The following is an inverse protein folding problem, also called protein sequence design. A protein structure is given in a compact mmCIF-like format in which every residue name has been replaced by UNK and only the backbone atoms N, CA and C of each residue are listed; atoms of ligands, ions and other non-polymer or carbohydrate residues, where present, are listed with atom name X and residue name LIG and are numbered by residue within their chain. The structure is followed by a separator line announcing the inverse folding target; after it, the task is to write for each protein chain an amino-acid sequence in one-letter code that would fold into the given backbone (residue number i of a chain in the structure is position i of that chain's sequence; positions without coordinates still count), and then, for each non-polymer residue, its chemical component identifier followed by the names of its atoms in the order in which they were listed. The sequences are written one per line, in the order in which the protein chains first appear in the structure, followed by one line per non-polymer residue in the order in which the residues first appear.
data_IF_330038813772
#
_entry.id   IF_330038813772
#
_cell.length_a   1.000
_cell.length_b   1.000
_cell.length_c   1.000
_cell.angle_alpha   90.00
_cell.angle_beta   90.00
_cell.angle_gamma   90.00
#
_symmetry.space_group_name_H-M   'P 1'
#
loop_
_entity.id
_entity.type
_entity.pdbx_description
1 polymer ?
#
# COMPACT_ATOMS: atom_id res chain seq x y z
N UNK A 1 -15.46 4.18 -3.65
CA UNK A 1 -15.04 3.91 -2.11
C UNK A 1 -13.43 3.36 -2.25
N UNK A 2 -12.26 4.02 -1.82
CA UNK A 2 -11.21 3.63 -1.77
C UNK A 2 -11.06 2.38 -0.98
N UNK A 3 -11.08 2.54 0.30
CA UNK A 3 -10.93 1.05 1.54
C UNK A 3 -12.40 0.84 1.97
N UNK A 4 -13.41 1.17 1.41
CA UNK A 4 -14.59 0.15 1.86
C UNK A 4 -14.98 -0.80 0.44
N UNK A 5 -15.44 -1.49 0.97
CA UNK A 5 -15.99 -2.82 -0.12
C UNK A 5 -17.41 -2.31 -0.20
N UNK A 6 -17.50 -3.01 -1.22
CA UNK A 6 -19.00 -2.82 -1.96
C UNK A 6 -19.79 -4.17 -1.56
N UNK A 7 -21.03 -4.43 -1.89
CA UNK A 7 -21.20 -5.53 -1.40
C UNK A 7 -21.57 -6.38 -2.23
N UNK A 8 -20.97 -6.80 -2.95
CA UNK A 8 -20.67 -7.66 -4.29
C UNK A 8 -18.73 -8.05 -3.14
N UNK A 9 -18.16 -7.50 -3.21
CA UNK A 9 -16.85 -7.54 -2.53
C UNK A 9 -16.68 -8.11 -0.96
N UNK A 10 -17.96 -7.18 -0.25
CA UNK A 10 -18.19 -7.88 0.92
C UNK A 10 -18.94 -9.31 0.79
N UNK A 11 -19.67 -9.57 -0.03
CA UNK A 11 -20.26 -10.79 -0.24
C UNK A 11 -18.95 -12.24 -0.51
N UNK A 12 -17.94 -11.55 -1.22
CA UNK A 12 -16.83 -12.14 -1.70
C UNK A 12 -15.75 -12.65 -0.38
N UNK A 13 -15.75 -11.57 0.32
CA UNK A 13 -15.43 -12.13 1.63
C UNK A 13 -15.50 -12.71 2.58
N UNK A 14 -16.68 -12.73 2.76
CA UNK A 14 -17.96 -13.25 3.90
C UNK A 14 -17.72 -14.65 2.89
N UNK A 15 -18.31 -14.78 2.07
CA UNK A 15 -18.65 -16.61 1.71
C UNK A 15 -17.51 -17.41 0.84
N UNK A 16 -16.51 -16.44 0.43
CA UNK A 16 -15.24 -17.33 -0.15
C UNK A 16 -14.08 -17.05 0.90
N UNK A 17 -13.33 -15.94 0.90
CA UNK A 17 -12.23 -15.72 1.30
C UNK A 17 -12.09 -15.94 2.52
N UNK A 18 -12.70 -15.71 3.90
CA UNK A 18 -12.88 -16.34 4.77
C UNK A 18 -12.54 -17.50 5.37
N UNK A 19 -13.81 -18.26 4.87
CA UNK A 19 -13.52 -19.74 4.45
C UNK A 19 -12.67 -20.38 4.29
N UNK A 20 -12.23 -19.93 2.78
CA UNK A 20 -10.80 -20.19 2.48
C UNK A 20 -9.52 -20.04 3.24
N UNK A 21 -9.50 -19.48 3.77
CA UNK A 21 -8.43 -18.84 4.95
C UNK A 21 -8.72 -19.83 6.36
N UNK A 22 -9.62 -20.13 6.46
CA UNK A 22 -9.89 -20.79 7.72
C UNK A 22 -9.58 -22.41 7.51
N UNK A 23 -9.90 -22.66 6.57
CA UNK A 23 -9.58 -24.18 5.63
C UNK A 23 -8.84 -24.71 5.33
N UNK A 24 -7.60 -23.57 4.80
CA UNK A 24 -6.51 -23.56 4.05
C UNK A 24 -5.47 -23.51 5.05
N UNK A 25 -5.82 -22.47 5.94
CA UNK A 25 -5.02 -21.91 7.09
C UNK A 25 -3.53 -21.00 6.27
N UNK A 26 -2.80 -20.69 7.33
CA UNK A 26 -1.05 -20.27 7.11
C UNK A 26 -0.15 -21.42 7.73
N UNK A 27 0.59 -21.73 7.21
CA UNK A 27 1.92 -22.30 8.12
C UNK A 27 2.72 -21.82 9.07
N UNK A 28 2.59 -21.84 10.04
CA UNK A 28 2.96 -21.44 11.20
C UNK A 28 4.30 -20.28 10.89
N UNK A 29 5.26 -21.11 10.38
CA UNK A 29 7.26 -20.24 10.09
C UNK A 29 6.99 -19.72 9.12
N UNK A 30 5.78 -19.26 8.49
CA UNK A 30 5.01 -17.97 7.31
C UNK A 30 4.69 -16.84 8.20
N UNK A 31 4.03 -17.17 9.41
CA UNK A 31 3.66 -16.06 10.27
C UNK A 31 4.68 -15.23 10.74
N UNK A 32 4.39 -13.96 10.45
CA UNK A 32 5.22 -12.60 10.53
C UNK A 32 6.02 -12.62 12.07
N UNK A 33 5.18 -13.13 13.26
CA UNK A 33 5.46 -13.55 14.65
C UNK A 33 6.78 -14.53 14.85
N UNK A 34 6.88 -15.61 13.86
CA UNK A 34 8.14 -16.59 13.77
C UNK A 34 9.46 -15.61 13.13
N UNK A 35 9.63 -14.46 13.20
CA UNK A 35 10.51 -13.57 12.68
C UNK A 35 12.25 -13.90 12.92
N UNK A 36 11.67 -14.85 14.44
CA UNK A 36 13.65 -15.48 14.45
C UNK A 36 13.20 -16.85 14.15
N UNK A 37 13.09 -17.57 13.35
CA UNK A 37 13.37 -18.83 12.44
C UNK A 37 13.23 -18.72 11.31
N UNK A 38 13.78 -19.06 10.45
CA UNK A 38 13.85 -19.87 8.75
C UNK A 38 12.37 -20.11 8.64
N UNK A 39 12.03 -19.44 7.88
CA UNK A 39 12.62 -18.64 6.64
C UNK A 39 12.05 -17.21 6.85
N UNK A 40 11.60 -16.80 8.07
CA UNK A 40 11.07 -15.24 7.94
C UNK A 40 12.35 -14.67 8.85
N UNK A 41 13.22 -15.33 9.62
CA UNK A 41 14.72 -14.50 9.71
C UNK A 41 15.70 -14.63 8.53
N UNK A 42 15.84 -12.81 8.20
CA UNK A 42 16.79 -12.49 7.25
C UNK A 42 18.24 -13.00 7.80
N UNK A 43 18.44 -13.38 6.75
CA UNK A 43 20.17 -14.03 6.21
C UNK A 43 21.30 -12.86 6.86
N UNK A 44 20.86 -11.87 6.10
CA UNK A 44 21.66 -10.61 6.14
C UNK A 44 21.15 -9.30 7.21
N UNK A 45 22.28 -8.40 7.63
CA UNK A 45 21.90 -7.41 8.46
C UNK A 45 21.80 -6.71 7.37
N UNK A 46 20.80 -6.37 6.69
CA UNK A 46 20.35 -5.32 5.21
C UNK A 46 19.15 -4.76 6.10
N UNK A 47 18.68 -3.83 5.69
CA UNK A 47 17.49 -3.20 5.95
C UNK A 47 16.87 -2.29 4.37
N UNK A 48 15.42 -2.89 3.75
CA UNK A 48 15.35 -2.36 2.32
C UNK A 48 13.97 -1.82 2.59
N UNK A 49 13.44 -0.78 2.42
CA UNK A 49 12.16 -0.47 2.36
C UNK A 49 11.17 -1.47 1.86
N UNK A 50 10.16 -1.50 1.78
CA UNK A 50 9.28 -2.35 1.46
C UNK A 50 8.99 -2.07 -0.31
N UNK A 51 9.22 -0.83 -0.49
CA UNK A 51 8.69 -0.90 -2.20
C UNK A 51 9.83 -1.29 -2.66
N UNK A 52 10.88 -0.87 -2.21
CA UNK A 52 12.44 -2.23 -2.80
C UNK A 52 12.30 -3.77 -2.71
N UNK A 53 11.81 -4.15 -2.35
CA UNK A 53 11.62 -5.11 -1.52
C UNK A 53 10.55 -5.72 -2.64
N UNK A 54 9.45 -5.27 -2.85
CA UNK A 54 8.71 -5.31 -4.04
C UNK A 54 8.72 -4.71 -5.12
N UNK A 55 9.06 -4.10 -5.56
CA UNK A 55 9.53 -3.80 -7.16
C UNK A 55 9.76 -5.40 -7.96
N UNK A 56 8.89 -5.07 -8.81
CA UNK A 56 8.63 -5.80 -10.32
C UNK A 56 9.00 -4.86 -11.62
N UNK A 57 9.39 -3.74 -11.40
CA UNK A 57 9.56 -2.66 -12.68
C UNK A 57 10.73 -3.09 -13.27
N UNK A 58 11.76 -3.34 -12.55
CA UNK A 58 13.56 -3.50 -13.01
C UNK A 58 13.53 -5.51 -13.18
N UNK A 59 13.82 -5.80 -14.54
CA UNK A 59 13.69 -7.66 -14.60
C UNK A 59 14.66 -7.89 -13.42
N UNK A 60 15.88 -7.06 -13.82
CA UNK A 60 17.02 -7.39 -12.86
C UNK A 60 17.03 -7.04 -11.71
N UNK A 61 16.62 -6.12 -10.90
CA UNK A 61 16.82 -5.19 -9.74
C UNK A 61 17.52 -3.93 -9.91
N UNK A 62 17.74 -3.85 -10.59
CA UNK A 62 19.28 -3.09 -10.88
C UNK A 62 18.84 -1.63 -10.21
N UNK A 63 17.73 -1.04 -10.17
CA UNK A 63 16.68 -0.09 -9.38
C UNK A 63 17.39 -0.46 -7.81
N UNK A 64 16.94 -1.64 -7.30
CA UNK A 64 17.26 -1.74 -6.13
C UNK A 64 19.09 -1.27 -6.19
N UNK A 65 19.77 -2.01 -6.46
CA UNK A 65 21.29 -2.03 -6.67
C UNK A 65 21.28 -0.65 -6.75
N UNK A 66 21.33 0.29 -7.84
CA UNK A 66 21.75 1.90 -7.93
C UNK A 66 21.19 2.62 -6.70
N UNK A 67 20.00 2.50 -6.00
CA UNK A 67 19.48 3.10 -5.15
C UNK A 67 20.49 2.46 -3.69
N UNK A 68 20.44 1.27 -3.65
CA UNK A 68 21.34 0.93 -1.63
C UNK A 68 22.74 0.47 -1.83
N UNK A 69 23.04 0.29 -3.23
CA UNK A 69 24.69 0.32 -3.55
C UNK A 69 25.26 1.04 -4.21
N UNK A 70 24.80 1.75 -4.83
CA UNK A 70 25.55 2.65 -5.63
C UNK A 70 25.13 4.49 -5.40
N UNK A 71 23.96 4.32 -3.97
CA UNK A 71 23.34 5.34 -3.41
C UNK A 71 22.81 6.39 -5.08
N UNK A 72 22.57 6.21 -5.90
CA UNK A 72 22.08 6.94 -6.90
C UNK A 72 20.63 7.34 -6.62
N UNK A 73 20.58 8.54 -7.00
CA UNK A 73 18.98 9.26 -7.01
C UNK A 73 18.18 9.03 -7.89
N UNK A 74 17.23 8.69 -7.69
CA UNK A 74 16.33 8.14 -9.20
C UNK A 74 15.15 9.55 -9.49
N UNK A 75 14.74 10.01 -10.67
CA UNK A 75 14.67 11.04 -11.49
C UNK A 75 12.97 10.99 -10.56
N UNK A 76 12.18 11.92 -10.35
CA UNK A 76 10.79 11.89 -10.23
C UNK A 76 10.27 11.73 -11.38
N UNK A 77 8.98 10.86 -11.43
CA UNK A 77 8.44 10.85 -13.03
C UNK A 77 6.77 11.35 -12.51
N UNK A 78 6.22 11.02 -13.69
CA UNK A 78 4.70 11.83 -13.58
C UNK A 78 4.07 10.34 -12.44
N UNK A 79 3.93 9.40 -12.98
CA UNK A 79 3.33 8.03 -11.73
C UNK A 79 3.66 8.23 -10.56
N UNK A 80 5.26 8.15 -10.62
CA UNK A 80 5.55 8.66 -8.99
C UNK A 80 4.73 9.87 -8.39
N UNK A 81 4.87 11.13 -9.13
CA UNK A 81 4.25 12.41 -8.56
C UNK A 81 2.95 12.08 -8.25
N UNK A 82 1.94 11.39 -9.28
CA UNK A 82 0.53 11.62 -9.25
C UNK A 82 0.56 10.92 -8.15
N UNK A 83 0.72 9.30 -7.82
CA UNK A 83 0.96 8.50 -6.70
C UNK A 83 1.54 8.85 -5.12
N UNK A 84 2.43 9.85 -5.19
CA UNK A 84 2.58 10.11 -3.96
C UNK A 84 1.68 11.71 -3.61
N UNK A 85 1.04 12.54 -4.40
CA UNK A 85 0.04 13.27 -3.95
C UNK A 85 -1.10 12.62 -3.90
N UNK A 86 -1.54 11.46 -4.38
CA UNK A 86 -3.10 10.81 -4.51
C UNK A 86 -3.02 10.15 -3.14
N UNK A 87 -1.96 9.62 -2.36
CA UNK A 87 -1.78 9.08 -0.66
C UNK A 87 -1.72 10.10 -0.34
N UNK A 88 -1.17 11.47 -0.41
CA UNK A 88 -1.19 12.32 0.45
C UNK A 88 -2.68 12.93 0.75
N UNK A 89 -3.37 12.88 -0.56
CA UNK A 89 -4.89 13.50 -0.50
C UNK A 89 -5.98 12.17 0.57
N UNK A 90 -5.47 10.85 0.49
CA UNK A 90 -5.98 10.23 1.03
C UNK A 90 -6.04 10.39 2.20
N UNK A 91 -5.18 10.14 2.64
CA UNK A 91 -4.77 10.26 4.16
C UNK A 91 -4.85 11.92 4.71
N UNK A 92 -4.78 12.49 4.09
CA UNK A 92 -5.51 14.05 4.73
C UNK A 92 -7.17 13.99 4.24
N UNK A 93 -7.75 13.49 3.77
CA UNK A 93 -9.39 13.28 4.23
C UNK A 93 -9.54 12.31 5.10
N UNK A 94 -8.82 11.34 4.95
CA UNK A 94 -9.28 10.47 6.55
C UNK A 94 -9.17 11.41 7.76
N UNK A 95 -8.00 12.26 8.07
CA UNK A 95 -7.81 12.47 9.08
C UNK A 95 -8.69 13.64 9.19
N UNK A 96 -9.01 14.64 8.56
CA UNK A 96 -10.40 15.27 8.12
C UNK A 96 -11.61 14.64 8.78
N UNK A 97 -12.22 13.43 8.54
CA UNK A 97 -13.37 12.84 8.45
C UNK A 97 -12.64 12.31 10.00
N UNK A 98 -11.88 12.07 11.02
CA UNK A 98 -11.61 11.45 12.59
C UNK A 98 -11.71 12.60 12.79
N UNK A 99 -11.66 13.80 12.81
CA UNK A 99 -11.62 15.53 13.27
C UNK A 99 -13.37 15.78 12.76
N UNK A 100 -13.97 14.68 12.78
CA UNK A 100 -15.42 15.29 12.32
C UNK A 100 -15.83 16.29 10.98
N UNK A 101 -14.46 16.52 10.10
CA UNK A 101 -14.82 17.29 9.43
C UNK A 101 -14.95 16.90 7.68
N UNK A 102 -15.85 16.64 7.52
CA UNK A 102 -16.89 16.37 6.43
C UNK A 102 -16.95 17.27 5.10
N UNK A 103 -16.14 18.46 4.82
CA UNK A 103 -16.51 19.42 4.36
C UNK A 103 -14.77 20.34 4.56
N UNK A 104 -13.83 19.70 4.57
CA UNK A 104 -12.96 20.80 4.83
C UNK A 104 -12.42 21.29 3.04
N UNK A 105 -11.28 22.26 3.00
CA UNK A 105 -11.15 22.97 1.70
C UNK A 105 -9.93 21.96 1.03
N UNK A 106 -10.30 21.33 0.12
CA UNK A 106 -9.10 20.78 -0.73
C UNK A 106 -7.97 21.73 -1.30
N UNK A 107 -8.26 23.08 -1.68
CA UNK A 107 -7.83 24.26 -2.20
C UNK A 107 -6.85 24.57 -0.61
N UNK A 108 -6.87 25.05 -0.04
CA UNK A 108 -6.13 25.37 1.26
C UNK A 108 -5.34 24.58 1.75
N UNK A 109 -5.61 23.35 1.92
CA UNK A 109 -5.02 22.11 2.18
C UNK A 109 -3.79 22.05 1.22
N UNK A 110 -4.06 22.05 -0.09
CA UNK A 110 -2.82 21.49 -1.36
C UNK A 110 -2.62 22.41 -1.37
N UNK A 111 -2.69 23.85 -1.47
CA UNK A 111 -1.47 24.93 -1.47
C UNK A 111 -0.48 25.30 -0.38
N UNK A 112 -0.89 24.40 0.89
CA UNK A 112 -0.33 24.38 2.13
C UNK A 112 1.24 23.24 1.94
N UNK A 113 0.60 22.34 1.09
CA UNK A 113 1.54 21.06 0.71
C UNK A 113 3.27 21.53 -0.22
N UNK A 114 2.70 22.44 -0.94
CA UNK A 114 3.94 23.37 -1.64
C UNK A 114 4.44 21.84 -2.97
N UNK A 115 3.50 21.16 -3.06
CA UNK A 115 3.77 19.67 -4.09
C UNK A 115 4.52 20.33 -5.53
N UNK A 116 4.64 21.77 -6.21
CA UNK A 116 5.06 22.48 -6.67
C UNK A 116 6.70 22.00 -7.06
N UNK A 117 6.99 22.02 -5.77
CA UNK A 117 8.38 22.18 -5.49
C UNK A 117 9.42 20.77 -5.55
N UNK A 118 8.55 19.36 -5.53
CA UNK A 118 8.34 18.34 -5.09
C UNK A 118 8.47 17.04 -6.36
N UNK A 119 7.42 17.45 -7.07
CA UNK A 119 6.74 16.34 -7.89
C UNK A 119 7.12 17.08 -9.80
N UNK A 120 6.75 16.21 -10.61
CA UNK A 120 6.71 16.70 -11.88
C UNK A 120 5.93 16.10 -13.07
N UNK A 121 5.42 16.71 -14.18
CA UNK A 121 4.35 16.56 -15.03
C UNK A 121 3.87 17.50 -14.69
N UNK A 122 2.63 17.18 -15.67
CA UNK A 122 1.00 18.36 -15.70
C UNK A 122 0.73 18.44 -13.88
N UNK A 123 0.80 19.35 -13.03
CA UNK A 123 0.58 20.08 -12.25
C UNK A 123 -0.71 19.97 -11.78
N UNK A 124 -1.79 20.65 -12.91
CA UNK A 124 -2.69 20.99 -12.86
C UNK A 124 -3.76 19.66 -12.95
N UNK A 125 -3.04 18.75 -13.87
CA UNK A 125 -3.99 17.26 -13.80
C UNK A 125 -3.89 16.45 -12.46
N UNK A 126 -2.98 16.32 -12.29
CA UNK A 126 -2.27 15.82 -11.15
C UNK A 126 -3.05 16.23 -9.35
N UNK A 127 -2.98 17.89 -9.79
CA UNK A 127 -3.96 18.66 -8.45
C UNK A 127 -5.73 18.19 -8.84
N UNK A 128 -6.00 17.92 -9.99
CA UNK A 128 -7.37 17.79 -10.31
C UNK A 128 -7.53 16.12 -9.98
N UNK A 129 -6.81 15.38 -9.96
CA UNK A 129 -7.18 14.03 -9.88
C UNK A 129 -7.02 13.92 -8.32
N UNK A 130 -6.32 14.26 -7.61
CA UNK A 130 -6.38 14.58 -6.17
C UNK A 130 -7.58 14.95 -5.73
N UNK A 131 -8.10 15.71 -6.00
CA UNK A 131 -9.10 16.65 -5.99
C UNK A 131 -10.26 15.55 -5.86
N UNK A 132 -10.46 14.84 -7.20
CA UNK A 132 -11.46 13.78 -7.18
C UNK A 132 -11.10 12.58 -6.06
N UNK A 133 -9.87 12.24 -5.97
CA UNK A 133 -9.95 11.30 -4.54
C UNK A 133 -10.17 11.66 -3.42
N UNK A 134 -9.51 13.00 -3.19
CA UNK A 134 -10.29 13.55 -1.93
C UNK A 134 -11.54 13.45 -1.84
N UNK A 135 -12.24 14.02 -2.58
CA UNK A 135 -14.45 14.33 -2.97
C UNK A 135 -14.91 12.92 -3.01
N UNK A 136 -13.86 11.81 -3.32
CA UNK A 136 -14.87 10.62 -3.28
C UNK A 136 -14.47 10.03 -1.76
N UNK A 137 -13.24 10.20 -1.09
CA UNK A 137 -12.93 10.01 0.11
C UNK A 137 -13.71 10.20 1.03
N UNK A 138 -14.17 11.50 1.59
CA UNK A 138 -15.28 12.28 2.17
C UNK A 138 -16.71 11.65 2.20
N UNK A 139 -16.76 12.00 0.14
CA UNK A 139 -18.36 11.59 0.43
C UNK A 139 -18.86 10.32 0.95
N UNK A 140 -18.06 9.16 0.37
CA UNK A 140 -18.22 7.71 1.01
C UNK A 140 -17.99 7.71 2.49
N UNK A 141 -17.13 7.89 3.11
CA UNK A 141 -17.32 8.58 4.48
C UNK A 141 -18.13 8.85 5.00
N UNK A 142 -18.53 10.32 4.82
CA UNK A 142 -19.92 10.99 5.67
C UNK A 142 -20.84 9.81 5.15
N UNK A 143 -21.47 9.43 4.23
CA UNK A 143 -22.21 8.15 3.93
C UNK A 143 -22.40 7.03 4.97
N UNK A 144 -20.75 6.62 5.31
CA UNK A 144 -21.04 5.41 6.13
C UNK A 144 -21.32 6.01 7.79
N UNK A 145 -20.58 7.27 8.12
CA UNK A 145 -21.07 8.06 9.44
C UNK A 145 -22.33 8.05 9.49
N UNK A 146 -23.63 8.80 8.83
CA UNK A 146 -24.16 8.86 8.97
C UNK A 146 -25.27 7.35 8.63
N UNK A 147 -24.94 6.51 8.16
CA UNK A 147 -25.38 4.89 8.21
C UNK A 147 -25.38 4.77 9.37
N UNK A 148 -23.59 4.75 10.47
CA UNK A 148 -23.73 4.45 11.52
C UNK A 148 -24.54 5.06 12.79
N UNK A 149 -24.75 6.37 12.44
CA UNK A 149 -26.06 7.47 12.92
C UNK A 149 -27.34 6.61 12.99
N UNK A 150 -27.72 6.45 11.63
CA UNK A 150 -29.22 5.50 12.04
C UNK A 150 -29.46 4.24 12.40
N UNK A 151 -28.56 3.83 12.17
CA UNK A 151 -28.35 2.10 13.05
C UNK A 151 -27.66 1.98 14.74
N UNK A 152 -27.28 3.05 14.90
CA UNK A 152 -26.62 2.89 16.62
C UNK A 152 -26.86 4.08 17.18
N UNK A 153 -28.17 4.80 17.60
CA UNK A 153 -28.71 5.95 17.76
C UNK A 153 -28.49 6.02 19.10
N UNK A 154 -27.91 5.37 20.26
CA UNK A 154 -27.05 5.25 21.42
C UNK A 154 -25.78 5.39 21.55
N UNK A 155 -25.06 4.85 20.50
CA UNK A 155 -23.22 5.27 20.42
C UNK A 155 -23.15 6.89 20.39
N UNK A 156 -21.55 7.17 21.31
CA UNK A 156 -21.79 8.31 20.74
C UNK A 156 -20.55 8.35 19.54
N UNK A 157 -20.37 9.43 19.65
CA UNK A 157 -19.94 10.17 18.02
C UNK A 157 -18.16 9.70 17.93
N UNK A 158 -17.75 9.57 19.02
CA UNK A 158 -16.27 8.88 18.66
C UNK A 158 -16.35 7.22 17.77
N UNK A 159 -17.55 6.39 18.83
CA UNK A 159 -17.98 4.94 18.52
C UNK A 159 -18.39 4.89 17.02
N UNK A 160 -19.30 5.81 16.67
CA UNK A 160 -19.45 5.80 14.93
C UNK A 160 -18.53 6.46 14.35
N UNK A 161 -17.65 7.19 14.83
CA UNK A 161 -16.50 7.13 13.42
C UNK A 161 -15.40 6.42 13.41
N UNK A 162 -15.29 5.62 14.47
CA UNK A 162 -14.56 4.50 14.87
C UNK A 162 -14.92 3.23 13.95
N UNK A 163 -16.12 3.10 14.22
CA UNK A 163 -16.79 1.74 13.29
C UNK A 163 -17.36 2.43 11.62
N UNK A 164 -18.02 3.43 11.11
CA UNK A 164 -17.96 4.00 9.95
C UNK A 164 -16.49 4.17 9.09
N UNK A 165 -14.99 4.71 10.03
CA UNK A 165 -13.87 4.69 9.55
C UNK A 165 -12.69 3.65 10.13
N UNK A 166 -12.75 2.54 9.84
CA UNK A 166 -12.38 1.80 10.96
C UNK A 166 -10.85 0.84 10.25
N UNK A 167 -10.10 2.43 10.22
CA UNK A 167 -8.81 2.57 9.34
C UNK A 167 -7.60 2.83 9.98
N UNK A 168 -6.66 2.06 9.75
CA UNK A 168 -5.44 2.57 10.35
C UNK A 168 -4.76 2.96 8.89
N UNK A 169 -4.39 4.53 8.80
CA UNK A 169 -4.16 4.68 7.27
C UNK A 169 -2.65 5.49 7.77
N UNK A 170 -1.71 4.90 6.46
CA UNK A 170 -0.61 5.41 6.70
C UNK A 170 0.26 5.31 8.57
N UNK A 171 -0.22 3.98 8.74
CA UNK A 171 0.15 3.73 9.91
C UNK A 171 1.96 3.21 9.83
N UNK A 172 2.43 4.12 10.77
CA UNK A 172 3.96 3.86 11.06
C UNK A 172 4.08 2.56 11.58
N UNK A 173 4.95 1.51 11.25
CA UNK A 173 5.49 0.50 11.82
C UNK A 173 6.96 -0.09 11.97
N UNK A 174 7.84 -0.76 12.66
CA UNK A 174 9.01 -1.08 12.47
C UNK A 174 9.27 -2.25 11.07
N UNK A 175 9.67 -2.16 10.38
CA UNK A 175 9.80 -4.01 10.01
C UNK A 175 11.38 -4.51 9.90
N UNK A 176 12.51 -4.38 10.36
CA UNK A 176 13.37 -4.49 11.25
C UNK A 176 13.66 -6.15 11.61
N UNK A 177 12.58 -6.56 12.31
CA UNK A 177 12.53 -7.95 12.94
C UNK A 177 12.35 -8.95 11.43
N UNK A 178 11.80 -8.90 10.64
CA UNK A 178 12.01 -9.71 8.90
C UNK A 178 12.97 -8.74 7.49
N UNK A 179 13.70 -7.91 7.76
CA UNK A 179 14.29 -7.45 7.04
C UNK A 179 14.34 -5.94 6.37
N UNK A 180 13.13 -5.61 6.78
CA UNK A 180 12.63 -4.36 6.28
C UNK A 180 13.28 -3.08 7.14
N UNK A 181 13.02 -1.54 6.64
CA UNK A 181 13.49 -0.40 6.83
C UNK A 181 12.83 -0.61 8.15
N UNK A 182 13.48 0.37 9.52
CA UNK A 182 12.60 0.63 10.62
C UNK A 182 11.50 1.22 10.53
N UNK A 183 10.83 2.70 9.83
CA UNK A 183 10.19 2.95 9.88
C UNK A 183 9.68 2.53 8.23
N UNK A 184 8.67 2.01 8.27
CA UNK A 184 7.35 1.60 6.89
C UNK A 184 6.33 2.66 6.97
N UNK A 185 5.76 3.11 6.15
CA UNK A 185 4.24 3.31 6.17
C UNK A 185 3.16 2.68 5.44
N UNK A 186 2.22 1.54 6.30
CA UNK A 186 0.99 1.00 5.48
C UNK A 186 0.43 2.02 4.99
N UNK A 187 -0.03 1.49 3.57
CA UNK A 187 -1.76 2.29 3.43
C UNK A 187 -2.50 2.43 4.38
N UNK A 188 -2.95 1.39 4.38
CA UNK A 188 -4.28 1.19 5.10
C UNK A 188 -4.50 0.08 5.60
N UNK A 189 -4.66 -0.36 6.83
CA UNK A 189 -5.35 -1.58 7.70
C UNK A 189 -6.99 -1.32 7.91
N UNK A 190 -7.70 -2.71 8.35
CA UNK A 190 -9.13 -2.28 8.01
C UNK A 190 -8.95 -3.15 9.45
N UNK A 191 -9.24 -2.60 10.76
CA UNK A 191 -9.17 -3.58 11.88
C UNK A 191 -10.52 -4.37 11.63
N UNK A 192 -11.90 -3.88 11.49
CA UNK A 192 -13.21 -4.23 11.73
C UNK A 192 -13.47 -5.64 10.87
N UNK A 193 -12.75 -5.40 9.71
CA UNK A 193 -12.69 -6.67 8.84
C UNK A 193 -11.04 -7.63 8.83
N UNK A 194 -10.59 -6.94 9.02
CA UNK A 194 -8.75 -7.73 9.51
C UNK A 194 -8.26 -7.91 7.88
N UNK A 195 -8.52 -6.54 6.93
CA UNK A 195 -7.67 -6.24 5.63
C UNK A 195 -6.66 -5.66 5.32
N UNK A 196 -5.62 -5.61 4.95
CA UNK A 196 -4.39 -5.31 4.61
C UNK A 196 -4.48 -4.81 3.39
N UNK A 197 -4.42 -3.56 3.05
CA UNK A 197 -4.88 -2.57 1.71
C UNK A 197 -3.29 -2.18 1.13
N UNK A 198 -3.46 -1.73 -0.14
CA UNK A 198 -2.34 -1.48 -0.57
C UNK A 198 -2.40 -0.40 -2.12
N UNK A 199 -2.58 0.76 -2.37
CA UNK A 199 -3.07 1.15 -3.33
C UNK A 199 -2.27 2.04 -4.19
N UNK A 200 -2.56 1.70 -5.65
CA UNK A 200 -2.00 1.88 -6.38
C UNK A 200 -2.69 2.77 -7.76
N UNK A 201 -1.76 4.21 -7.81
CA UNK A 201 -2.50 4.81 -8.63
C UNK A 201 -2.02 4.75 -9.95
N UNK A 202 -2.99 5.20 -11.38
CA UNK A 202 -2.20 5.30 -12.80
C UNK A 202 -1.80 3.64 -13.06
N UNK A 203 -2.65 2.61 -12.39
CA UNK A 203 -2.33 1.34 -12.96
C UNK A 203 -3.03 0.60 -13.00
N UNK A 204 -3.40 -0.51 -14.35
CA UNK A 204 -4.24 -1.19 -14.45
C UNK A 204 -4.23 -2.70 -13.90
N UNK A 205 -5.01 -3.14 -13.45
CA UNK A 205 -5.42 -4.48 -12.64
C UNK A 205 -5.41 -5.25 -13.63
N UNK A 206 -4.11 -6.59 -13.48
CA UNK A 206 -3.81 -7.33 -14.23
C UNK A 206 -4.37 -8.65 -13.84
N UNK A 207 -4.16 -9.87 -14.71
CA UNK A 207 -4.72 -11.46 -14.18
C UNK A 207 -4.23 -11.78 -13.24
N UNK A 208 -2.64 -11.28 -13.34
CA UNK A 208 -1.33 -11.62 -12.31
C UNK A 208 -1.01 -10.16 -12.20
N UNK A 209 -1.21 -10.15 -10.48
CA UNK A 209 -1.10 -8.99 -9.86
C UNK A 209 0.15 -9.02 -8.62
N UNK A 210 1.26 -8.79 -9.51
CA UNK A 210 2.66 -8.51 -8.37
C UNK A 210 2.32 -7.80 -7.13
N UNK A 211 1.44 -6.64 -7.31
CA UNK A 211 1.44 -5.34 -6.50
C UNK A 211 1.21 -6.32 -5.00
N UNK A 212 0.21 -7.63 -5.13
CA UNK A 212 -0.07 -8.20 -3.87
C UNK A 212 0.81 -8.44 -3.08
N UNK A 213 2.13 -8.43 -3.31
CA UNK A 213 3.42 -8.64 -2.55
C UNK A 213 3.42 -7.16 -1.33
N UNK A 214 2.98 -6.53 -1.78
CA UNK A 214 2.89 -5.27 -1.04
C UNK A 214 2.18 -5.31 0.27
N UNK A 215 1.20 -5.66 0.21
CA UNK A 215 -0.33 -5.43 0.82
C UNK A 215 0.39 -7.21 1.76
N UNK A 216 0.98 -8.00 0.72
CA UNK A 216 1.65 -9.67 1.72
C UNK A 216 3.05 -9.06 2.55
N UNK A 217 3.82 -8.30 2.18
CA UNK A 217 4.65 -7.58 3.25
C UNK A 217 4.36 -7.13 4.31
N UNK A 218 3.67 -5.85 3.89
CA UNK A 218 2.74 -4.93 5.30
C UNK A 218 2.17 -6.21 6.37
N UNK A 219 1.56 -7.08 6.04
CA UNK A 219 1.14 -8.24 6.58
C UNK A 219 1.52 -9.09 8.15
N UNK A 220 2.66 -9.55 6.85
CA UNK A 220 4.08 -10.11 7.51
C UNK A 220 4.80 -8.95 8.54
N UNK A 221 4.84 -7.48 8.54
CA UNK A 221 5.65 -6.66 9.14
C UNK A 221 4.07 -6.24 10.44
N UNK A 222 2.92 -6.66 10.16
CA UNK A 222 1.75 -6.27 11.42
C UNK A 222 2.12 -7.52 12.27
N UNK A 223 2.31 -8.57 11.67
CA UNK A 223 2.37 -9.88 12.66
C UNK A 223 3.28 -9.84 13.05
N UNK A 224 4.59 -9.62 12.92
CA UNK A 224 5.50 -9.56 13.39
C UNK A 224 5.72 -8.42 15.07
N UNK A 225 4.57 -7.45 14.64
CA UNK A 225 4.50 -6.58 15.99
C UNK A 225 3.57 -6.87 16.23
N UNK A 226 2.55 -7.12 16.14
CA UNK A 226 1.18 -7.34 16.83
C UNK A 226 0.92 -8.66 16.87
N UNK A 227 1.37 -10.00 16.47
CA UNK A 227 1.21 -10.94 16.81
C UNK A 227 -0.34 -11.42 16.47
N UNK A 228 -0.84 -10.52 15.68
CA UNK A 228 -2.60 -10.92 14.68
C UNK A 228 -2.37 -11.11 13.95
N UNK A 229 -3.29 -12.31 13.42
CA UNK A 229 -3.02 -12.69 11.70
C UNK A 229 -3.18 -11.51 10.72
N UNK A 230 -3.10 -11.54 9.67
CA UNK A 230 -3.58 -10.83 8.65
C UNK A 230 -3.60 -11.68 7.51
N UNK A 231 -4.57 -12.20 6.87
CA UNK A 231 -4.67 -13.33 5.82
C UNK A 231 -5.60 -12.89 4.63
N UNK A 232 -6.12 -11.31 5.01
CA UNK A 232 -7.03 -11.01 4.04
C UNK A 232 -6.13 -9.94 3.32
N UNK A 233 -5.95 -9.52 1.76
CA UNK A 233 -4.92 -8.32 1.24
C UNK A 233 -5.90 -7.77 0.16
N UNK A 234 -5.86 -6.65 -0.16
CA UNK A 234 -6.34 -5.97 -1.26
C UNK A 234 -5.55 -5.34 -1.68
N UNK A 235 -5.32 -5.32 -2.86
CA UNK A 235 -5.05 -4.17 -4.00
C UNK A 235 -5.99 -3.15 -4.46
N UNK A 236 -5.45 -2.05 -4.34
CA UNK A 236 -6.89 -0.89 -4.85
C UNK A 236 -5.66 -0.12 -6.09
N UNK A 237 -6.64 0.20 -7.06
CA UNK A 237 -6.57 0.40 -8.48
C UNK A 237 -7.31 1.65 -8.06
N UNK A 238 -6.43 3.01 -8.08
CA UNK A 238 -7.26 3.52 -8.15
C UNK A 238 -6.70 4.61 -10.41
N UNK A 239 -7.81 4.30 -10.67
CA UNK A 239 -7.41 5.18 -12.11
C UNK A 239 -8.38 5.76 -12.62
N UNK A 240 -8.01 6.81 -13.69
CA UNK A 240 -8.38 8.28 -14.23
C UNK A 240 -8.85 7.95 -15.56
N UNK A 241 -9.99 8.41 -16.09
CA UNK A 241 -10.86 8.41 -17.48
C UNK A 241 -12.24 9.36 -17.75
N UNK A 242 -11.33 10.23 -18.25
CA UNK A 242 -13.03 11.10 -18.91
C UNK A 242 -13.20 11.84 -17.67
N UNK A 243 -12.71 12.40 -16.89
CA UNK A 243 -12.81 13.36 -16.01
C UNK A 243 -13.41 12.67 -14.46
N UNK A 244 -13.35 11.15 -14.47
CA UNK A 244 -13.87 10.03 -13.55
C UNK A 244 -12.19 9.41 -13.13
N UNK A 245 -13.16 9.08 -11.42
CA UNK A 245 -12.01 8.21 -10.74
C UNK A 245 -12.96 6.82 -10.94
N UNK A 246 -12.01 5.99 -11.35
CA UNK A 246 -12.13 4.39 -11.49
C UNK A 246 -11.48 3.79 -10.04
N UNK A 247 -12.23 2.78 -9.38
CA UNK A 247 -11.83 1.99 -8.25
C UNK A 247 -11.86 0.69 -8.66
N UNK A 248 -10.92 -0.19 -8.86
CA UNK A 248 -11.08 -1.60 -8.73
C UNK A 248 -10.47 -1.72 -7.57
N UNK A 249 -10.53 -3.03 -7.16
CA UNK A 249 -9.97 -3.89 -6.06
C UNK A 249 -9.82 -5.16 -6.48
N UNK A 250 -8.22 -5.92 -5.97
CA UNK A 250 -8.51 -7.18 -5.54
C UNK A 250 -8.10 -7.47 -4.14
N UNK A 251 -9.20 -8.19 -4.04
CA UNK A 251 -9.33 -9.19 -2.68
C UNK A 251 -8.60 -10.40 -2.85
N UNK A 252 -7.59 -11.11 -1.98
CA UNK A 252 -7.15 -11.91 -2.12
C UNK A 252 -6.62 -12.19 -1.37
N UNK A 253 -6.71 -13.94 -0.59
CA UNK A 253 -6.17 -14.25 0.40
C UNK A 253 -4.59 -14.55 0.26
N UNK A 254 -4.18 -14.40 1.31
CA UNK A 254 -2.76 -14.23 1.73
C UNK A 254 -1.73 -15.44 1.91
N UNK A 255 -1.99 -16.32 1.39
CA UNK A 255 -1.68 -17.68 1.14
C UNK A 255 0.29 -17.64 1.79
N UNK A 256 0.59 -18.85 2.33
CA UNK A 256 2.10 -19.66 2.13
C UNK A 256 2.87 -19.19 0.74
N UNK A 257 2.22 -19.67 -0.24
CA UNK A 257 3.00 -19.24 -1.53
C UNK A 257 2.74 -17.56 -2.18
N UNK A 258 2.21 -17.04 -1.33
CA UNK A 258 2.56 -15.42 -1.57
C UNK A 258 3.33 -14.99 -0.49
N UNK A 259 3.54 -15.55 0.86
CA UNK A 259 4.44 -15.14 1.93
C UNK A 259 5.63 -15.87 1.44
N UNK A 260 5.91 -16.92 0.79
CA UNK A 260 7.22 -17.76 0.44
C UNK A 260 7.71 -16.71 -0.58
N UNK A 261 6.60 -16.06 -1.42
CA UNK A 261 7.04 -15.45 -2.96
C UNK A 261 7.80 -14.02 -2.20
N UNK A 262 7.13 -13.36 -1.06
CA UNK A 262 7.73 -12.33 -0.40
C UNK A 262 8.55 -12.45 -0.02
N UNK A 263 9.34 -13.54 0.63
CA UNK A 263 10.50 -13.73 1.20
C UNK A 263 11.65 -13.77 0.16
N UNK A 264 11.03 -14.78 -0.52
CA UNK A 264 12.02 -15.26 -1.59
C UNK A 264 12.80 -13.51 -2.42
N UNK A 265 11.82 -12.30 -2.86
CA UNK A 265 11.94 -11.27 -3.01
C UNK A 265 12.64 -10.74 -2.14
N UNK A 266 12.65 -10.84 -1.47
CA UNK A 266 13.73 -10.17 0.40
C UNK A 266 15.05 -10.32 0.28
N UNK A 267 15.00 -11.72 0.77
CA UNK A 267 16.55 -12.69 0.27
C UNK A 267 17.02 -12.39 -0.99
N UNK A 268 16.52 -12.59 -1.83
CA UNK A 268 17.40 -11.99 -3.30
C UNK A 268 17.81 -10.62 -3.01
N UNK A 269 16.44 -9.41 -2.52
CA UNK A 269 17.44 -8.29 -2.71
C UNK A 269 18.16 -8.18 -2.07
N UNK A 270 18.37 -8.41 -0.56
CA UNK A 270 19.12 -8.38 1.07
C UNK A 270 20.36 -8.90 0.54
N UNK A 271 20.49 -9.88 -0.10
CA UNK A 271 21.84 -11.03 -0.82
C UNK A 271 22.55 -9.75 -1.55
N UNK A 272 21.89 -9.46 -2.58
CA UNK A 272 22.39 -8.76 -3.54
C UNK A 272 22.58 -7.27 -2.97
N UNK A 273 22.42 -6.63 -2.17
CA UNK A 273 22.57 -5.38 -1.69
C UNK A 273 24.12 -5.57 -0.51
N UNK A 274 23.92 -7.00 0.52
CA UNK A 274 24.85 -7.23 1.30
C UNK A 274 26.22 -7.29 0.71
N UNK A 275 26.25 -8.23 -0.47
CA UNK A 275 27.51 -8.39 -1.24
C UNK A 275 27.87 -7.56 -2.55
N UNK A 276 26.75 -6.27 -2.44
CA UNK A 276 27.09 -5.27 -3.50
C UNK A 276 27.21 -5.96 -4.90
N UNK A 277 26.78 -6.46 -5.58
CA UNK A 277 26.64 -7.98 -6.54
C UNK A 277 25.82 -6.86 -7.88
N UNK A 278 26.43 -6.56 -8.81
CA UNK A 278 26.09 -5.97 -9.56
C UNK A 278 25.11 -7.37 -10.41
N UNK A 279 23.42 -6.89 -10.65
CA UNK A 279 22.65 -7.32 -11.01
C UNK A 279 22.74 -7.31 -12.66
N UNK A 280 23.58 -6.63 -13.19
CA UNK A 280 23.34 -6.43 -14.99
C UNK A 280 22.70 -5.35 -15.18
N UNK A 281 22.57 -4.73 -16.46
CA UNK A 281 21.25 -4.16 -17.18
C UNK A 281 20.45 -4.84 -17.82
N UNK A 282 19.39 -4.63 -17.99
CA UNK A 282 18.29 -5.27 -18.85
C UNK A 282 17.76 -3.77 -19.32
N UNK A 283 17.14 -4.25 -20.75
CA UNK A 283 16.36 -3.32 -21.87
C UNK A 283 14.94 -3.08 -20.87
N UNK A 284 14.72 -2.07 -20.62
CA UNK A 284 13.85 -1.37 -19.81
C UNK A 284 12.86 -0.33 -20.32
N UNK A 285 11.49 -0.31 -20.06
CA UNK A 285 11.05 0.76 -21.10
C UNK A 285 11.20 2.52 -20.00
N UNK A 286 11.27 3.30 -20.86
CA UNK A 286 11.53 4.36 -20.87
C UNK A 286 11.02 5.14 -19.25
N UNK A 287 10.01 4.57 -18.39
CA UNK A 287 9.62 4.84 -17.37
C UNK A 287 10.23 4.97 -16.27
N UNK A 288 11.39 3.95 -16.11
CA UNK A 288 11.81 3.82 -14.62
C UNK A 288 12.61 5.37 -13.96
N UNK A 289 12.56 5.74 -13.39
CA UNK A 289 13.27 6.88 -12.42
C UNK A 289 15.00 6.44 -12.28
N UNK A 290 15.50 5.25 -12.58
CA UNK A 290 17.05 5.32 -13.05
C UNK A 290 17.04 5.35 -14.18
N UNK A 291 16.38 5.29 -15.43
CA UNK A 291 16.57 5.37 -16.98
C UNK A 291 17.55 5.90 -17.69
N UNK A 292 18.23 7.10 -16.66
CA UNK A 292 19.43 7.71 -16.87
C UNK A 292 20.80 7.48 -16.72
N UNK A 293 20.77 6.57 -15.68
CA UNK A 293 21.79 5.71 -14.74
C UNK A 293 22.16 4.48 -15.25
N UNK A 294 21.34 3.79 -15.92
CA UNK A 294 21.06 2.73 -16.82
C UNK A 294 21.91 2.72 -18.06
N UNK A 295 21.52 4.20 -18.67
CA UNK A 295 22.38 4.16 -20.20
C UNK A 295 23.25 4.93 -19.91
N UNK A 296 23.95 5.00 -18.86
CA UNK A 296 25.28 5.70 -19.07
C UNK A 296 26.31 4.63 -18.85
#
# INVERSE_FOLDING_TARGET
MVYYLNDIEHKQLVKKLRPLSRSVGVTEELRGWSWDNSPLKPYHDVKLPMYSICSNYCPTSSDVYLKHVLKKKGEMTYPVSLGSVTHAAINEAYRQIRRKNFNPAFEEWYNLQKFETHIQGNLELIKQYAAMVWKHVLTNAESKFRDALSSQPYSTEEDMIATSAPFLIEHKISGELIGCSGILSMDCYDYLHNIMFDVKTGIKKEEVNPFKLYATGYALVFESIYEVPVDIGCTVFLNFKDDRLLVERDLFHISDDLRSWWIEERDKKLEMVYEEKDPGMAECERRCMYAAECRA
#
